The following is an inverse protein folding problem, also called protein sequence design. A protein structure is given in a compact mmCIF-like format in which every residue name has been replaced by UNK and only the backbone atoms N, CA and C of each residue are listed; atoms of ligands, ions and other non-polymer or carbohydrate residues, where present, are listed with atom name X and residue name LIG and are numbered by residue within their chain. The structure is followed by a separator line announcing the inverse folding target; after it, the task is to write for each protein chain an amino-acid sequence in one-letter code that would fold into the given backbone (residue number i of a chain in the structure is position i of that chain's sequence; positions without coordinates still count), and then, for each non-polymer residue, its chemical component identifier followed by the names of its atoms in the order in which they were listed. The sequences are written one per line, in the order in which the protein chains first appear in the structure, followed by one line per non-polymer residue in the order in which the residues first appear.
data_IF_460100616458
#
_entry.id   IF_460100616458
#
_cell.length_a   1.000
_cell.length_b   1.000
_cell.length_c   1.000
_cell.angle_alpha   90.00
_cell.angle_beta   90.00
_cell.angle_gamma   90.00
#
_symmetry.space_group_name_H-M   'P 1'
#
loop_
_entity.id
_entity.type
_entity.pdbx_description
1 polymer ?
#
# COMPACT_ATOMS: atom_id res chain seq x y z
N UNK A 1 19.82 8.26 0.14
CA UNK A 1 18.77 7.92 0.03
C UNK A 1 18.09 6.78 0.05
N UNK A 2 16.98 6.59 0.76
CA UNK A 2 17.05 5.48 1.45
C UNK A 2 16.08 4.64 0.37
N UNK A 3 16.54 3.61 -0.19
CA UNK A 3 15.68 3.18 -1.41
C UNK A 3 14.40 2.63 -1.14
N UNK A 4 13.52 3.16 -1.62
CA UNK A 4 12.30 2.93 -1.42
C UNK A 4 11.58 1.81 -1.38
N UNK A 5 11.26 1.08 -0.20
CA UNK A 5 10.94 -0.20 -0.41
C UNK A 5 10.46 -0.45 -1.87
N UNK A 6 10.34 -1.75 -1.87
CA UNK A 6 9.36 -2.21 -3.63
C UNK A 6 8.01 -2.61 -3.45
N UNK A 7 7.45 -2.11 -1.87
CA UNK A 7 6.02 -2.43 -1.78
C UNK A 7 5.66 -0.59 -1.77
N UNK A 8 6.14 0.08 -1.57
CA UNK A 8 5.76 1.64 -1.47
C UNK A 8 6.25 2.18 -2.76
N UNK A 9 6.99 1.28 -4.22
CA UNK A 9 6.92 2.09 -5.32
C UNK A 9 5.76 1.36 -5.91
N UNK A 10 5.20 -0.27 -5.67
CA UNK A 10 4.12 -0.86 -6.34
C UNK A 10 3.26 -0.16 -6.06
N UNK A 11 2.88 0.38 -4.50
CA UNK A 11 1.86 1.22 -4.36
C UNK A 11 1.92 2.89 -5.35
N UNK A 12 2.92 3.22 -4.99
CA UNK A 12 3.02 4.44 -5.66
C UNK A 12 2.35 4.19 -7.35
N UNK A 13 2.74 3.31 -8.01
CA UNK A 13 2.40 3.02 -9.74
C UNK A 13 1.16 2.60 -9.50
N UNK A 14 0.73 1.74 -8.88
CA UNK A 14 -0.34 1.23 -9.00
C UNK A 14 -1.85 2.73 -8.67
N UNK A 15 -1.49 2.98 -7.52
CA UNK A 15 -2.37 4.63 -6.88
C UNK A 15 -2.02 5.62 -8.41
N UNK A 16 -1.03 6.32 -8.67
CA UNK A 16 -0.99 6.61 -9.96
C UNK A 16 -1.81 6.36 -11.54
N UNK A 17 -1.65 4.89 -11.27
CA UNK A 17 -2.32 4.51 -12.77
C UNK A 17 -3.72 4.70 -12.60
N UNK A 18 -4.27 4.05 -11.16
CA UNK A 18 -5.62 3.96 -10.87
C UNK A 18 -5.97 5.55 -10.65
N UNK A 19 -5.43 6.18 -10.12
CA UNK A 19 -5.81 7.88 -10.73
C UNK A 19 -6.18 8.23 -12.11
N UNK A 20 -5.06 7.26 -13.07
CA UNK A 20 -5.32 7.88 -14.23
C UNK A 20 -6.21 7.57 -14.67
N UNK A 21 -6.36 5.99 -14.78
CA UNK A 21 -7.73 5.53 -15.34
C UNK A 21 -8.64 6.28 -14.64
N UNK A 22 -9.09 6.49 -13.17
CA UNK A 22 -10.40 7.51 -12.69
C UNK A 22 -10.90 8.19 -13.52
N UNK A 23 -9.98 9.21 -13.97
CA UNK A 23 -9.97 10.20 -14.43
C UNK A 23 -10.36 10.29 -16.00
N UNK A 24 -9.64 8.95 -16.79
CA UNK A 24 -9.75 9.22 -17.90
C UNK A 24 -10.56 7.78 -18.55
N UNK A 25 -11.37 6.99 -17.84
CA UNK A 25 -11.97 5.97 -18.35
C UNK A 25 -13.48 6.61 -19.36
N UNK A 26 -13.77 7.27 -19.05
CA UNK A 26 -15.20 7.70 -19.49
C UNK A 26 -14.35 8.22 -21.14
N UNK A 27 -13.14 8.84 -21.11
CA UNK A 27 -13.26 9.51 -22.07
C UNK A 27 -11.86 8.50 -23.36
N UNK A 28 -11.71 7.68 -22.97
CA UNK A 28 -10.67 6.68 -23.44
C UNK A 28 -11.33 5.46 -24.27
N UNK A 29 -12.61 4.73 -23.07
CA UNK A 29 -13.21 3.98 -23.40
C UNK A 29 -13.97 3.60 -24.80
N UNK A 30 -15.00 4.72 -25.30
CA UNK A 30 -14.75 4.85 -26.67
C UNK A 30 -13.98 4.37 -27.66
N UNK A 31 -12.68 5.01 -27.58
CA UNK A 31 -11.45 5.55 -28.01
C UNK A 31 -11.02 3.90 -28.14
N UNK A 32 -11.10 2.82 -26.94
CA UNK A 32 -9.86 1.99 -27.06
C UNK A 32 -11.03 0.55 -28.04
N UNK A 33 -12.24 0.86 -27.37
CA UNK A 33 -13.54 -0.27 -28.18
C UNK A 33 -13.29 0.18 -29.86
N UNK A 34 -13.19 1.09 -30.05
CA UNK A 34 -13.00 1.66 -31.81
C UNK A 34 -11.93 0.87 -32.24
N UNK A 35 -10.76 1.36 -31.45
CA UNK A 35 -9.34 0.39 -31.96
C UNK A 35 -9.71 -1.11 -31.62
N UNK A 36 -10.21 -1.55 -30.92
CA UNK A 36 -10.23 -2.63 -30.56
C UNK A 36 -10.76 -3.99 -31.80
N UNK A 37 -11.78 -2.76 -32.32
CA UNK A 37 -12.56 -3.36 -33.34
C UNK A 37 -11.80 -3.83 -35.02
N UNK A 38 -11.33 -3.01 -34.33
CA UNK A 38 -10.02 -2.53 -36.08
C UNK A 38 -8.32 -3.84 -35.71
N UNK A 39 -8.34 -4.02 -34.42
CA UNK A 39 -6.71 -4.05 -34.02
C UNK A 39 -6.89 -5.39 -32.39
N UNK A 40 -7.30 -6.62 -32.90
CA UNK A 40 -7.38 -7.44 -32.09
C UNK A 40 -6.95 -7.81 -30.87
N UNK A 41 -5.62 -7.07 -30.92
CA UNK A 41 -4.65 -7.57 -30.57
C UNK A 41 -4.60 -6.05 -28.96
N UNK A 42 -5.86 -5.39 -28.62
CA UNK A 42 -5.47 -4.19 -27.88
C UNK A 42 -6.17 -4.84 -26.64
N UNK A 43 -7.24 -6.20 -26.94
CA UNK A 43 -8.13 -6.68 -26.09
C UNK A 43 -6.88 -7.77 -25.58
N UNK A 44 -6.49 -8.24 -26.58
CA UNK A 44 -5.07 -9.54 -25.85
C UNK A 44 -4.64 -8.72 -24.97
N UNK A 45 -3.90 -7.36 -25.05
CA UNK A 45 -3.47 -6.25 -24.41
C UNK A 45 -4.02 -6.18 -23.24
N UNK A 46 -5.05 -6.10 -23.00
CA UNK A 46 -5.81 -6.05 -21.53
C UNK A 46 -6.03 -7.05 -21.13
N UNK A 47 -6.40 -7.77 -21.75
CA UNK A 47 -6.42 -9.26 -21.00
C UNK A 47 -4.79 -9.92 -20.41
N UNK A 48 -3.94 -9.89 -21.07
CA UNK A 48 -2.56 -9.96 -20.50
C UNK A 48 -1.98 -8.86 -19.52
N UNK A 49 -2.44 -7.28 -19.30
CA UNK A 49 -2.79 -6.58 -17.94
C UNK A 49 -3.65 -7.21 -16.91
N UNK A 50 -4.79 -7.64 -17.03
CA UNK A 50 -5.32 -8.08 -16.19
C UNK A 50 -5.01 -8.98 -15.75
N UNK A 51 -3.86 -10.25 -16.39
CA UNK A 51 -3.57 -11.44 -15.86
C UNK A 51 -2.78 -11.52 -15.28
N UNK A 52 -1.85 -10.26 -15.20
CA UNK A 52 -0.38 -9.54 -14.92
C UNK A 52 -0.54 -9.29 -13.10
N UNK A 53 -1.72 -8.49 -13.16
CA UNK A 53 -2.55 -8.24 -12.13
C UNK A 53 -2.82 -8.92 -11.26
N UNK A 54 -3.76 -10.39 -11.54
CA UNK A 54 -4.27 -11.30 -11.15
C UNK A 54 -2.70 -12.25 -10.32
N UNK A 55 -1.72 -12.48 -11.08
CA UNK A 55 -0.49 -12.75 -10.51
C UNK A 55 0.04 -12.34 -9.31
N UNK A 56 0.20 -11.14 -9.35
CA UNK A 56 0.56 -9.88 -8.17
C UNK A 56 -0.02 -9.95 -7.26
N UNK A 57 -1.51 -9.82 -7.65
CA UNK A 57 -2.58 -10.54 -6.40
C UNK A 57 -1.97 -11.26 -5.47
N UNK A 58 -1.90 -12.50 -6.37
CA UNK A 58 -1.62 -13.61 -5.78
C UNK A 58 -0.52 -13.90 -5.16
N UNK A 59 0.68 -13.33 -5.44
CA UNK A 59 1.80 -13.57 -4.56
C UNK A 59 1.93 -12.05 -3.48
N UNK A 60 1.23 -11.53 -3.31
CA UNK A 60 0.71 -10.61 -2.26
C UNK A 60 0.18 -10.98 -1.38
N UNK A 61 -0.93 -11.78 -1.76
CA UNK A 61 -1.81 -12.96 -0.72
C UNK A 61 -1.11 -13.60 0.03
N UNK A 62 -0.47 -14.27 -0.96
CA UNK A 62 0.84 -15.62 -0.52
C UNK A 62 2.24 -14.25 0.51
N UNK A 63 2.08 -13.71 0.55
CA UNK A 63 2.53 -12.93 1.16
C UNK A 63 2.67 -13.19 3.19
N UNK A 64 3.60 -13.51 3.37
CA UNK A 64 3.20 -13.99 4.82
C UNK A 64 3.67 -13.00 6.09
N UNK A 65 3.11 -12.11 6.07
CA UNK A 65 3.87 -11.00 7.39
C UNK A 65 3.95 -11.23 8.05
N UNK A 66 3.30 -12.31 8.50
CA UNK A 66 3.52 -12.94 10.55
C UNK A 66 4.54 -13.91 10.35
N UNK A 67 5.31 -14.31 9.32
CA UNK A 67 6.43 -14.88 9.08
C UNK A 67 7.52 -13.61 9.03
N UNK A 68 7.46 -12.75 8.97
CA UNK A 68 8.60 -11.60 9.36
C UNK A 68 9.28 -11.76 10.48
N UNK A 69 10.40 -12.00 11.17
CA UNK A 69 10.86 -12.04 12.33
C UNK A 69 10.96 -10.82 12.85
N UNK A 70 10.87 -11.11 14.05
CA UNK A 70 10.44 -10.03 14.96
C UNK A 70 9.50 -8.66 14.78
N UNK A 71 8.68 -8.85 14.08
CA UNK A 71 7.24 -8.22 13.80
C UNK A 71 6.66 -7.62 14.86
N UNK A 72 6.12 -9.08 15.42
CA UNK A 72 5.46 -8.97 16.75
C UNK A 72 6.22 -8.34 17.69
N UNK A 73 7.56 -8.72 17.73
CA UNK A 73 8.34 -8.02 19.06
C UNK A 73 8.65 -6.04 19.21
N UNK A 74 8.55 -5.82 17.42
CA UNK A 74 8.51 -4.33 17.56
C UNK A 74 7.05 -4.01 18.27
N UNK A 75 5.69 -4.34 17.73
CA UNK A 75 4.65 -4.07 18.32
C UNK A 75 4.60 -3.57 19.13
N UNK A 76 4.92 -5.49 20.72
CA UNK A 76 5.27 -5.41 21.47
C UNK A 76 6.47 -4.34 22.22
N UNK A 77 7.24 -3.94 21.77
CA UNK A 77 8.71 -2.60 22.04
C UNK A 77 7.46 -1.39 21.76
N UNK A 78 6.96 -0.90 20.89
CA UNK A 78 6.37 0.07 20.62
C UNK A 78 4.84 0.14 21.85
N UNK A 79 4.64 -0.71 21.84
CA UNK A 79 3.45 -0.93 23.12
C UNK A 79 3.54 -0.52 24.52
N UNK A 80 4.74 -0.98 24.65
CA UNK A 80 5.99 -0.98 26.13
C UNK A 80 5.80 0.70 26.73
N UNK A 81 6.60 1.63 25.71
CA UNK A 81 7.51 2.63 25.11
C UNK A 81 6.34 4.03 26.27
N UNK A 82 4.74 3.58 25.94
CA UNK A 82 4.17 4.81 27.00
C UNK A 82 4.19 4.71 28.21
N UNK A 83 3.28 3.06 29.16
CA UNK A 83 4.33 2.86 30.03
C UNK A 83 5.60 3.28 30.98
N UNK A 84 6.52 2.86 30.00
CA UNK A 84 7.77 3.69 30.50
C UNK A 84 8.29 5.12 30.50
N UNK A 85 7.67 5.74 29.64
CA UNK A 85 8.11 7.12 29.91
C UNK A 85 7.36 7.92 30.87
N UNK A 86 5.98 7.21 31.15
CA UNK A 86 5.15 7.78 31.72
C UNK A 86 5.47 7.25 33.73
N UNK A 87 6.59 6.43 33.94
CA UNK A 87 7.42 6.28 34.58
C UNK A 87 8.42 7.06 34.90
N UNK A 88 8.96 7.45 33.76
CA UNK A 88 10.06 8.53 33.97
C UNK A 88 9.91 9.63 34.33
N UNK A 89 9.00 10.05 33.05
CA UNK A 89 8.10 11.70 33.74
C UNK A 89 7.91 11.61 35.15
N UNK A 90 7.67 10.61 35.93
CA UNK A 90 7.15 10.89 37.55
C UNK A 90 8.34 10.97 38.56
N UNK A 91 9.98 9.95 38.40
CA UNK A 91 11.05 10.14 38.29
C UNK A 91 12.07 11.17 38.07
N UNK A 92 11.76 11.70 36.66
CA UNK A 92 13.08 12.99 36.42
C UNK A 92 12.11 13.81 35.68
N UNK A 93 11.18 14.47 36.79
CA UNK A 93 10.45 15.66 36.44
C UNK A 93 10.77 16.61 35.57
N UNK A 94 12.55 16.97 35.98
CA UNK A 94 13.20 18.07 35.32
C UNK A 94 13.72 17.65 33.28
N UNK A 95 13.41 16.07 33.14
CA UNK A 95 13.27 16.07 31.86
C UNK A 95 12.39 15.54 31.10
N UNK A 96 10.94 15.83 31.70
CA UNK A 96 10.02 16.15 30.76
C UNK A 96 9.81 16.89 29.65
N UNK A 97 10.62 17.22 29.19
CA UNK A 97 10.50 18.46 27.87
C UNK A 97 11.33 17.13 26.55
N UNK A 98 12.46 16.45 27.06
CA UNK A 98 12.92 15.78 26.60
C UNK A 98 12.51 13.88 26.35
N UNK A 99 11.19 13.58 27.52
CA UNK A 99 10.33 12.25 27.45
C UNK A 99 9.37 12.90 26.72
N UNK A 100 8.74 14.11 26.56
CA UNK A 100 7.57 14.36 25.68
C UNK A 100 7.98 14.48 24.31
N UNK A 101 9.16 14.56 23.72
CA UNK A 101 10.04 14.56 22.57
C UNK A 101 9.98 12.75 22.35
N UNK A 102 10.29 11.98 22.83
CA UNK A 102 10.61 10.43 22.73
C UNK A 102 8.81 10.30 22.32
N UNK A 103 7.61 10.21 23.27
CA UNK A 103 6.58 10.38 23.41
C UNK A 103 5.87 10.79 22.07
N UNK A 104 6.37 11.59 21.55
CA UNK A 104 5.89 12.18 20.00
C UNK A 104 6.57 11.80 19.04
N UNK A 105 7.47 10.79 19.18
CA UNK A 105 8.17 10.15 17.95
C UNK A 105 7.43 8.45 18.15
N UNK A 106 7.31 8.00 19.09
CA UNK A 106 6.91 6.48 19.84
C UNK A 106 4.96 6.73 19.47
N UNK A 107 4.61 7.95 19.06
CA UNK A 107 2.96 8.01 18.71
C UNK A 107 3.30 7.82 17.15
N UNK A 108 4.24 8.77 16.18
CA UNK A 108 4.23 8.66 14.63
C UNK A 108 5.14 7.08 14.29
N UNK A 109 5.18 6.37 15.24
CA UNK A 109 6.08 4.68 14.67
C UNK A 109 4.76 4.35 14.90
N UNK A 110 3.99 3.91 16.21
CA UNK A 110 2.62 3.32 16.24
C UNK A 110 1.54 3.87 15.39
N UNK A 111 1.44 4.83 14.93
CA UNK A 111 0.86 5.81 14.36
C UNK A 111 0.87 4.67 12.38
N UNK A 112 1.82 4.31 12.37
CA UNK A 112 2.64 3.96 11.09
C UNK A 112 0.95 2.50 10.80
N UNK A 113 0.41 2.91 9.17
CA UNK A 113 -0.03 1.61 8.88
C UNK A 113 0.75 0.12 9.05
N UNK A 114 -0.31 -0.37 9.84
CA UNK A 114 0.85 -2.57 10.03
C UNK A 114 0.85 -2.83 8.62
N UNK A 115 1.58 -3.78 8.55
CA UNK A 115 2.14 -4.53 7.09
C UNK A 115 0.95 -5.36 6.54
N UNK A 116 0.14 -5.60 7.30
CA UNK A 116 -1.59 -6.43 6.94
C UNK A 116 -2.33 -5.02 6.40
N UNK A 117 -2.33 -3.82 6.52
CA UNK A 117 -3.21 -2.81 6.30
C UNK A 117 -2.54 -2.52 4.99
N UNK A 118 -1.30 -2.30 5.17
CA UNK A 118 -0.46 -2.09 3.70
C UNK A 118 -0.56 -2.71 2.87
N UNK A 119 -0.73 -4.15 3.02
CA UNK A 119 -0.96 -5.51 1.65
C UNK A 119 -2.64 -5.25 1.53
N UNK A 120 -3.31 -5.00 2.22
CA UNK A 120 -4.62 -4.97 1.66
C UNK A 120 -4.97 -4.23 1.05
N UNK A 121 -4.45 -2.49 1.11
CA UNK A 121 -4.41 -1.41 0.27
C UNK A 121 -3.53 -1.65 -0.89
N UNK A 122 -2.82 -2.40 -1.18
CA UNK A 122 -2.11 -3.00 -2.32
C UNK A 122 -3.40 -4.21 -3.21
N UNK A 123 -3.68 -4.45 -2.30
CA UNK A 123 -4.81 -5.50 -3.26
C UNK A 123 -6.18 -4.57 -3.30
N UNK A 124 -6.65 -3.55 -2.89
CA UNK A 124 -7.43 -3.34 -3.06
C UNK A 124 -7.52 -2.05 -4.10
N UNK A 125 -6.12 -1.80 -4.29
CA UNK A 125 -5.35 -1.09 -5.69
C UNK A 125 -5.44 -1.62 -6.75
N UNK A 126 -4.87 -3.46 -6.76
CA UNK A 126 -4.77 -4.15 -7.88
C UNK A 126 -6.39 -4.51 -8.32
N UNK A 127 -6.91 -4.54 -7.88
CA UNK A 127 -8.45 -4.88 -8.18
C UNK A 127 -9.19 -4.21 -8.52
N UNK A 128 -8.60 -2.44 -8.35
CA UNK A 128 -9.49 -1.32 -8.49
C UNK A 128 -8.95 -0.88 -10.13
N UNK A 129 -7.57 -1.24 -10.25
CA UNK A 129 -6.94 -0.99 -11.66
C UNK A 129 -7.02 -2.01 -12.44
N UNK A 130 -7.45 -3.65 -12.47
CA UNK A 130 -8.00 -4.68 -13.01
C UNK A 130 -9.60 -4.21 -12.97
N UNK A 131 -10.41 -3.71 -12.53
CA UNK A 131 -11.79 -3.49 -12.95
C UNK A 131 -11.62 -2.23 -14.12
N UNK A 132 -10.66 -1.53 -14.00
CA UNK A 132 -11.03 -0.18 -14.64
C UNK A 132 -10.58 -0.74 -16.63
N UNK A 133 -9.20 -1.84 -16.59
CA UNK A 133 -9.00 -2.65 -17.28
C UNK A 133 -9.95 -3.42 -17.80
N UNK A 134 -10.46 -4.16 -17.22
CA UNK A 134 -11.55 -4.87 -18.05
C UNK A 134 -12.74 -4.38 -18.12
N UNK A 135 -13.23 -2.73 -17.66
CA UNK A 135 -14.24 -2.21 -18.53
C UNK A 135 -13.80 -1.34 -19.66
N UNK A 136 -12.67 -1.09 -20.22
CA UNK A 136 -11.75 -0.68 -21.42
C UNK A 136 -12.29 -2.01 -22.81
N UNK A 137 -12.84 -3.15 -21.96
CA UNK A 137 -13.12 -4.34 -23.32
C UNK A 137 -14.20 -4.00 -24.34
N UNK A 138 -14.54 -4.13 -25.24
CA UNK A 138 -15.98 -3.86 -26.40
C UNK A 138 -16.97 -5.05 -25.29
#
# INVERSE_FOLDING_TARGET
MADQSLFEELKEVLSDFKSFLDDNVPTIKPAIQAIASLVPQVTELLDELAGLLDKLKTEIQNLDVGAIPGLGEVAEFTGKIPALLEAAKKLLPNESSSIGAIGDISDVVSGLPSVDAVKQELLDLIDAVKAHLVSLKP
#
